data_IF_211153179963
#
_entry.id   IF_211153179963
#
_cell.length_a   1.000
_cell.length_b   1.000
_cell.length_c   1.000
_cell.angle_alpha   90.00
_cell.angle_beta   90.00
_cell.angle_gamma   90.00
#
_symmetry.space_group_name_H-M   'P 1'
#
loop_
_entity.id
_entity.type
_entity.pdbx_description
1 polymer ?
#
# COMPACT_ATOMS: atom_id res chain seq x y z
N UNK A 1 16.07 -9.08 15.03
CA UNK A 1 16.72 -8.65 13.02
C UNK A 1 15.49 -8.33 12.38
N UNK A 2 15.69 -7.61 11.42
CA UNK A 2 14.55 -7.02 10.48
C UNK A 2 13.85 -7.56 10.39
N UNK A 3 14.12 -9.47 9.66
CA UNK A 3 12.54 -10.29 10.00
C UNK A 3 11.45 -10.31 10.89
N UNK A 4 12.06 -9.56 11.85
CA UNK A 4 10.94 -9.75 13.19
C UNK A 4 10.33 -8.59 13.14
N UNK A 5 9.94 -7.69 12.50
CA UNK A 5 9.01 -6.77 11.33
C UNK A 5 8.18 -7.75 10.74
N UNK A 6 8.69 -8.30 9.45
CA UNK A 6 7.79 -8.56 8.68
C UNK A 6 7.29 -10.14 9.26
N UNK A 7 7.79 -10.55 10.93
CA UNK A 7 7.19 -11.58 11.33
C UNK A 7 6.06 -11.42 11.95
N UNK A 8 6.27 -10.30 12.54
CA UNK A 8 4.89 -9.57 13.89
C UNK A 8 4.27 -9.01 12.66
N UNK A 9 4.15 -8.10 11.53
CA UNK A 9 3.11 -7.63 10.64
C UNK A 9 2.39 -9.05 10.02
N UNK A 10 3.00 -10.03 9.52
CA UNK A 10 2.77 -11.55 9.05
C UNK A 10 1.55 -12.43 9.91
N UNK A 11 2.16 -12.15 11.14
CA UNK A 11 0.97 -12.97 12.40
C UNK A 11 -0.25 -11.77 12.86
N UNK A 12 -0.08 -10.47 12.67
CA UNK A 12 -1.16 -9.68 12.64
C UNK A 12 -1.96 -9.11 11.22
N UNK A 13 -1.79 -10.22 10.28
CA UNK A 13 -2.30 -9.55 9.28
C UNK A 13 -2.06 -8.20 8.00
N UNK A 14 -2.10 -7.01 8.89
CA UNK A 14 -1.66 -6.27 8.68
C UNK A 14 -1.22 -5.05 9.97
N UNK A 15 -0.80 -4.44 9.48
CA UNK A 15 -0.55 -3.01 10.34
C UNK A 15 -0.76 -1.71 9.48
N UNK A 16 -1.72 -0.79 10.48
CA UNK A 16 -2.37 0.70 10.42
C UNK A 16 -1.25 1.83 10.70
N UNK A 17 -1.42 2.04 9.38
CA UNK A 17 -0.33 3.45 9.80
C UNK A 17 -1.16 4.59 9.79
N UNK A 18 -0.72 5.52 10.49
CA UNK A 18 -1.63 6.77 11.14
C UNK A 18 -0.74 7.48 11.07
N UNK A 19 -1.11 8.78 11.16
CA UNK A 19 0.04 10.53 10.36
C UNK A 19 0.09 10.98 11.55
N UNK A 20 -0.89 10.51 12.92
CA UNK A 20 -0.82 11.83 13.95
C UNK A 20 0.59 11.09 14.94
N UNK A 21 1.06 11.93 15.40
CA UNK A 21 2.62 11.94 16.00
C UNK A 21 2.74 12.93 17.48
N UNK A 22 1.81 12.46 18.19
CA UNK A 22 2.18 12.79 19.58
C UNK A 22 2.97 12.05 20.32
N UNK A 23 3.20 10.61 20.40
CA UNK A 23 4.25 10.22 21.19
C UNK A 23 5.42 9.43 20.20
N UNK A 24 4.56 8.87 19.51
CA UNK A 24 5.02 8.50 18.17
C UNK A 24 4.15 8.13 17.28
N UNK A 25 4.30 7.57 15.96
CA UNK A 25 3.13 7.44 15.16
C UNK A 25 2.35 5.89 15.51
N UNK A 26 1.26 5.26 15.06
CA UNK A 26 0.96 4.32 15.71
C UNK A 26 1.68 2.92 15.30
N UNK A 27 1.92 2.53 13.54
CA UNK A 27 2.73 1.43 13.36
C UNK A 27 4.02 1.59 14.64
N UNK A 28 4.88 2.36 14.91
CA UNK A 28 5.81 1.86 15.83
C UNK A 28 5.20 1.95 17.29
N UNK A 29 4.41 2.43 17.54
CA UNK A 29 4.14 1.95 18.87
C UNK A 29 3.60 0.25 19.12
N UNK A 30 2.87 -0.29 17.92
CA UNK A 30 2.09 -1.20 17.88
C UNK A 30 3.45 -2.88 17.72
N UNK A 31 4.46 -2.25 16.56
CA UNK A 31 5.85 -2.85 17.03
C UNK A 31 6.09 -3.14 18.23
N UNK A 32 6.88 -2.13 18.62
CA UNK A 32 6.92 -2.06 19.80
C UNK A 32 6.48 -2.69 21.00
N UNK A 33 5.36 -2.72 20.81
CA UNK A 33 4.56 -4.20 22.10
C UNK A 33 4.30 -5.24 21.75
N UNK A 34 4.59 -5.34 20.89
CA UNK A 34 5.27 -7.20 20.21
C UNK A 34 6.53 -7.54 20.02
N UNK A 35 7.60 -6.46 20.27
CA UNK A 35 8.64 -6.87 19.49
C UNK A 35 9.95 -6.44 20.94
N UNK A 36 9.50 -5.67 21.85
CA UNK A 36 10.17 -4.59 22.30
C UNK A 36 10.99 -3.76 22.07
N UNK A 37 11.80 -3.21 22.47
CA UNK A 37 13.13 -2.23 21.67
C UNK A 37 13.52 -3.09 20.67
N UNK A 38 13.13 -2.20 19.69
CA UNK A 38 13.91 -2.50 18.23
C UNK A 38 14.14 -1.08 17.24
N UNK A 39 15.08 -1.61 16.57
CA UNK A 39 15.22 -0.19 15.29
C UNK A 39 13.84 0.21 14.55
N UNK A 40 13.56 1.50 14.69
CA UNK A 40 12.67 1.73 13.76
C UNK A 40 12.72 1.81 12.35
N UNK A 41 13.77 1.93 11.98
CA UNK A 41 14.62 1.70 10.29
C UNK A 41 14.25 0.78 9.71
N UNK A 42 13.85 -0.79 11.08
CA UNK A 42 13.76 -1.95 10.20
C UNK A 42 12.50 -1.73 9.19
N UNK A 43 11.48 -0.91 10.14
CA UNK A 43 10.05 -1.35 9.50
C UNK A 43 10.27 -0.54 8.00
N UNK A 44 10.73 0.51 7.86
CA UNK A 44 11.28 1.30 6.09
C UNK A 44 12.26 0.26 5.70
N UNK A 45 12.94 0.11 6.17
CA UNK A 45 13.67 -0.96 5.47
C UNK A 45 13.38 -2.28 4.87
N UNK A 46 12.28 -2.87 5.51
CA UNK A 46 11.30 -3.86 5.29
C UNK A 46 10.53 -3.21 4.03
N UNK A 47 10.08 -2.32 3.94
CA UNK A 47 9.39 -1.85 3.08
C UNK A 47 10.13 -1.39 1.58
N UNK A 48 10.88 -1.02 2.03
CA UNK A 48 12.43 -0.92 1.07
C UNK A 48 13.00 -2.04 0.18
N UNK A 49 12.92 -3.25 0.76
CA UNK A 49 13.07 -4.56 0.64
C UNK A 49 11.98 -5.37 -0.34
N UNK A 50 10.97 -4.09 -0.53
CA UNK A 50 9.86 -4.82 -1.08
C UNK A 50 9.22 -6.29 -0.20
N UNK A 51 9.34 -6.54 0.84
CA UNK A 51 9.31 -7.64 2.12
C UNK A 51 7.50 -7.46 2.75
N UNK A 52 7.29 -5.61 2.36
CA UNK A 52 6.23 -5.32 2.35
C UNK A 52 5.89 -4.38 1.46
N UNK A 53 4.29 -4.13 1.51
CA UNK A 53 3.68 -2.58 1.01
C UNK A 53 2.55 -2.13 1.62
N UNK A 54 2.56 -1.02 1.00
CA UNK A 54 1.14 -0.67 0.94
C UNK A 54 0.01 -0.41 0.90
N UNK A 55 -0.86 -0.58 1.33
CA UNK A 55 -2.42 -0.35 0.42
C UNK A 55 -3.62 -0.08 1.46
N UNK A 56 -4.70 0.03 0.50
CA UNK A 56 -6.05 0.28 1.65
C UNK A 56 -6.65 -0.85 1.73
N UNK A 57 -6.48 -1.24 3.12
CA UNK A 57 -7.26 -2.70 3.37
C UNK A 57 -8.60 -2.01 4.29
N UNK A 58 -8.91 -1.79 5.06
CA UNK A 58 -9.88 -0.33 6.10
C UNK A 58 -9.41 0.79 5.93
N UNK A 59 -8.03 1.12 6.42
CA UNK A 59 -7.77 2.41 6.23
C UNK A 59 -5.71 1.98 5.47
N UNK A 60 -4.55 3.09 5.80
CA UNK A 60 -4.00 2.52 4.78
C UNK A 60 -3.10 2.00 5.95
N UNK A 61 -2.57 0.69 5.07
CA UNK A 61 -1.71 -0.27 6.21
C UNK A 61 -0.78 -0.77 5.16
N UNK A 62 0.15 -1.21 6.18
CA UNK A 62 1.73 -1.93 5.67
C UNK A 62 1.11 -3.58 5.54
N UNK A 63 1.33 -3.92 4.50
CA UNK A 63 1.12 -5.66 4.41
C UNK A 63 2.09 -6.27 3.80
N UNK A 64 2.25 -7.72 4.46
CA UNK A 64 3.25 -8.90 3.50
C UNK A 64 3.08 -8.66 2.00
N UNK A 65 4.13 -8.24 1.43
CA UNK A 65 4.39 -8.46 -0.44
C UNK A 65 3.55 -9.34 -0.46
N UNK A 66 3.67 -11.08 0.11
CA UNK A 66 2.62 -12.00 -0.72
C UNK A 66 0.81 -11.66 -0.61
N UNK A 67 0.74 -10.55 0.04
CA UNK A 67 -0.75 -10.76 0.31
C UNK A 67 -1.40 -9.43 -0.48
N UNK A 68 -0.33 -9.37 -1.66
CA UNK A 68 -0.86 -8.56 -3.19
C UNK A 68 -1.74 -9.46 -3.74
N UNK A 69 -2.27 -10.46 -3.63
CA UNK A 69 -3.09 -11.17 -4.25
C UNK A 69 -4.05 -11.15 -3.71
N UNK A 70 -4.48 -11.12 -1.83
CA UNK A 70 -5.80 -10.67 -1.31
C UNK A 70 -6.36 -9.33 -1.64
N UNK A 71 -5.39 -8.42 -1.89
CA UNK A 71 -6.15 -6.70 -2.16
C UNK A 71 -6.03 -6.36 -3.56
N UNK A 72 -5.72 -7.39 -4.55
CA UNK A 72 -5.93 -7.20 -6.22
C UNK A 72 -6.69 -6.55 -6.63
N UNK A 73 -8.32 -7.56 -6.33
CA UNK A 73 -9.51 -7.55 -6.68
C UNK A 73 -10.05 -5.88 -6.76
N UNK A 74 -9.32 -5.16 -5.53
CA UNK A 74 -9.70 -4.33 -5.07
C UNK A 74 -9.49 -2.91 -5.71
N UNK A 75 -7.51 -3.07 -6.74
CA UNK A 75 -7.34 -2.70 -7.22
C UNK A 75 -7.42 -2.77 -8.92
N UNK A 76 -8.38 -3.72 -9.21
CA UNK A 76 -9.05 -4.05 -10.65
C UNK A 76 -10.38 -3.18 -10.37
N UNK A 77 -10.72 -2.76 -9.70
CA UNK A 77 -12.09 -2.42 -9.31
C UNK A 77 -12.07 -1.11 -8.62
N UNK A 78 -11.39 -0.03 -8.54
CA UNK A 78 -10.53 1.14 -8.02
C UNK A 78 -12.33 1.75 -7.52
N UNK A 79 -13.15 1.86 -8.82
CA UNK A 79 -14.63 2.03 -8.87
C UNK A 79 -15.49 2.26 -6.87
N UNK A 80 -15.58 1.05 -6.82
CA UNK A 80 -15.75 0.40 -5.54
C UNK A 80 -15.18 0.96 -4.31
N UNK A 81 -14.31 1.97 -3.86
CA UNK A 81 -13.45 2.19 -3.19
C UNK A 81 -13.98 3.41 -2.25
N UNK A 82 -15.11 3.96 -2.91
CA UNK A 82 -15.73 5.11 -2.82
C UNK A 82 -14.58 6.42 -2.39
N UNK A 83 -14.80 7.26 -1.79
CA UNK A 83 -13.93 8.45 -1.54
C UNK A 83 -12.92 7.99 -1.94
N UNK A 84 -12.14 6.34 -1.65
CA UNK A 84 -10.63 7.01 -2.12
C UNK A 84 -9.92 6.51 -4.08
N UNK A 85 -11.22 6.33 -4.36
CA UNK A 85 -10.90 6.73 -5.96
C UNK A 85 -11.93 7.35 -6.52
N UNK A 86 -12.00 8.71 -7.39
CA UNK A 86 -12.89 9.68 -7.96
C UNK A 86 -12.56 9.36 -9.38
N UNK A 87 -13.61 8.58 -10.02
CA UNK A 87 -13.76 8.42 -11.47
C UNK A 87 -13.69 9.58 -12.33
N UNK A 88 -14.30 10.49 -12.10
CA UNK A 88 -14.14 11.47 -12.52
C UNK A 88 -13.38 12.18 -12.64
N UNK A 89 -12.66 12.68 -11.85
CA UNK A 89 -11.09 13.32 -11.81
C UNK A 89 -10.19 12.17 -12.47
N UNK A 90 -10.10 10.90 -12.94
CA UNK A 90 -9.01 10.14 -13.48
C UNK A 90 -9.20 10.36 -15.15
N UNK A 91 -10.75 10.45 -15.57
CA UNK A 91 -11.23 10.55 -16.53
C UNK A 91 -10.90 12.07 -17.00
N UNK A 92 -11.32 13.10 -16.49
CA UNK A 92 -10.69 14.68 -16.49
C UNK A 92 -9.74 15.04 -16.83
N UNK A 93 -8.67 14.35 -15.80
CA UNK A 93 -7.20 14.40 -15.99
C UNK A 93 -6.33 13.46 -16.77
N UNK A 94 -7.04 12.34 -17.73
CA UNK A 94 -6.23 11.30 -18.19
C UNK A 94 -5.27 11.29 -18.64
N UNK A 95 -5.04 12.53 -19.86
CA UNK A 95 -3.94 12.98 -20.26
C UNK A 95 -2.76 13.19 -19.42
N UNK A 96 -2.81 13.60 -18.34
CA UNK A 96 -2.03 13.91 -17.33
C UNK A 96 -1.40 13.02 -16.52
N UNK A 97 -2.44 11.91 -16.40
CA UNK A 97 -2.07 10.59 -15.15
C UNK A 97 -1.09 10.37 -16.15
N UNK A 98 -1.67 10.09 -17.60
CA UNK A 98 -0.63 9.21 -18.81
C UNK A 98 0.90 9.73 -18.76
N UNK A 99 0.46 10.99 -18.85
CA UNK A 99 2.21 11.95 -19.13
C UNK A 99 2.72 11.99 -17.23
N UNK A 100 2.32 11.40 -16.59
CA UNK A 100 2.83 11.42 -14.81
C UNK A 100 3.30 9.61 -15.01
N UNK A 101 2.58 8.93 -15.64
CA UNK A 101 2.95 7.41 -15.65
C UNK A 101 4.06 7.25 -16.57
N UNK A 102 3.89 7.97 -17.82
CA UNK A 102 5.27 7.74 -18.63
C UNK A 102 6.98 8.41 -17.99
N UNK A 103 6.39 9.58 -17.23
CA UNK A 103 7.56 10.21 -16.67
C UNK A 103 8.51 9.18 -15.54
N UNK A 104 7.31 8.68 -14.91
CA UNK A 104 7.86 7.41 -13.88
C UNK A 104 8.48 6.53 -14.53
N UNK A 105 8.00 6.00 -15.62
CA UNK A 105 8.38 4.91 -16.54
C UNK A 105 9.94 4.95 -16.95
N UNK A 106 9.99 6.62 -17.31
CA UNK A 106 11.50 7.15 -17.71
C UNK A 106 12.95 7.21 -16.63
N UNK A 107 11.88 8.17 -16.00
CA UNK A 107 12.87 9.02 -14.65
C UNK A 107 12.99 8.28 -12.96
N UNK A 108 12.03 7.09 -12.67
CA UNK A 108 11.53 6.49 -12.25
C UNK A 108 11.08 7.03 -10.30
N UNK A 109 11.49 6.44 -9.13
CA UNK A 109 9.89 6.60 -8.51
C UNK A 109 10.38 7.62 -8.28
N UNK A 110 8.73 8.62 -7.81
CA UNK A 110 8.55 10.08 -7.46
C UNK A 110 7.86 10.30 -6.36
N UNK A 111 7.93 11.35 -5.35
CA UNK A 111 6.76 12.01 -4.38
C UNK A 111 5.99 12.88 -5.32
N UNK A 112 4.56 13.18 -4.22
CA UNK A 112 4.00 14.40 -4.90
C UNK A 112 4.78 15.77 -4.72
N UNK A 113 5.54 15.59 -3.72
CA UNK A 113 6.44 16.97 -3.24
C UNK A 113 7.73 16.95 -4.19
N UNK A 114 8.32 16.34 -5.33
CA UNK A 114 8.74 16.55 -6.17
C UNK A 114 8.13 17.79 -7.45
N UNK A 115 6.79 17.38 -7.52
CA UNK A 115 6.05 18.28 -8.39
C UNK A 115 5.64 19.51 -7.51
N UNK A 116 5.91 19.82 -6.69
CA UNK A 116 5.58 20.88 -5.38
C UNK A 116 6.90 22.23 -5.43
N UNK A 117 7.76 21.91 -6.12
CA UNK A 117 9.25 22.73 -6.44
C UNK A 117 9.70 22.89 -7.46
N UNK A 118 8.71 22.88 -9.03
CA UNK A 118 8.89 23.02 -10.25
C UNK A 118 10.15 23.88 -10.65
N UNK A 119 11.41 23.79 -10.42
CA UNK A 119 12.46 24.89 -10.60
C UNK A 119 11.93 25.87 -11.59
N UNK A 120 12.04 27.61 -10.93
CA UNK A 120 11.67 28.80 -11.23
C UNK A 120 12.58 28.57 -12.70
N UNK A 121 11.55 28.67 -13.53
CA UNK A 121 12.10 28.88 -15.16
C UNK A 121 11.86 27.83 -16.31
N UNK A 122 11.43 26.94 -15.96
CA UNK A 122 10.52 26.19 -16.90
C UNK A 122 9.04 26.12 -16.55
N UNK A 123 9.07 26.93 -17.59
CA UNK A 123 6.95 26.99 -17.99
C UNK A 123 7.02 25.94 -19.43
N UNK A 124 6.07 25.12 -18.64
CA UNK A 124 5.35 23.89 -19.56
C UNK A 124 4.61 22.83 -17.81
N UNK A 125 3.56 22.82 -18.76
CA UNK A 125 3.10 21.96 -18.19
C UNK A 125 2.33 21.45 -16.71
N UNK A 126 4.32 21.90 -15.52
CA UNK A 126 4.20 21.55 -14.36
C UNK A 126 3.89 23.04 -13.24
N UNK A 127 2.78 23.45 -14.02
CA UNK A 127 1.59 24.27 -13.26
C UNK A 127 0.88 23.69 -12.42
N UNK A 128 1.51 23.46 -11.35
CA UNK A 128 0.81 23.21 -9.71
C UNK A 128 -0.47 22.70 -9.19
N UNK A 129 -0.85 21.66 -8.81
CA UNK A 129 -1.91 20.98 -7.83
C UNK A 129 -2.20 20.13 -7.84
N UNK A 130 -2.56 18.78 -8.91
CA UNK A 130 -3.63 17.95 -9.36
C UNK A 130 -2.49 16.77 -9.33
N UNK A 131 -1.42 16.57 -9.39
CA UNK A 131 -0.09 15.04 -9.16
C UNK A 131 -0.51 14.37 -7.55
N UNK A 132 -0.97 15.11 -6.73
CA UNK A 132 -1.00 14.21 -5.44
C UNK A 132 -2.27 13.63 -5.43
N UNK A 133 -3.20 14.14 -6.13
CA UNK A 133 -4.44 13.54 -6.78
C UNK A 133 -4.50 12.30 -7.99
N UNK A 134 -3.48 12.43 -8.48
CA UNK A 134 -3.18 11.48 -9.49
C UNK A 134 -2.60 10.24 -9.04
N UNK A 135 -1.69 10.34 -8.04
CA UNK A 135 -0.98 9.72 -7.88
C UNK A 135 -1.80 8.87 -6.57
N UNK A 136 -2.88 9.50 -6.03
CA UNK A 136 -3.56 8.65 -5.24
C UNK A 136 -4.83 7.88 -5.62
N UNK A 137 -5.08 8.42 -7.00
CA UNK A 137 -5.96 7.76 -7.90
C UNK A 137 -5.30 6.40 -8.28
N UNK A 138 -3.77 6.40 -9.40
CA UNK A 138 -3.38 5.57 -9.49
C UNK A 138 -2.65 4.35 -8.62
N UNK A 139 -2.55 5.27 -7.06
CA UNK A 139 -2.64 3.99 -6.09
C UNK A 139 -3.73 3.29 -5.79
N UNK A 140 -4.76 3.67 -5.80
CA UNK A 140 -5.80 3.08 -5.36
C UNK A 140 -6.33 2.40 -6.68
N UNK A 141 -5.92 2.05 -7.68
CA UNK A 141 -6.33 1.90 -9.21
C UNK A 141 -4.90 0.80 -9.11
N UNK A 142 -4.06 0.69 -7.95
CA UNK A 142 -2.54 -0.49 -8.21
C UNK A 142 -2.02 -0.07 -9.44
N UNK A 143 -1.54 0.75 -10.15
CA UNK A 143 -1.31 1.20 -11.41
C UNK A 143 -0.17 1.49 -10.90
N UNK A 144 0.72 2.65 -9.40
CA UNK A 144 1.51 2.03 -8.75
C UNK A 144 1.49 1.62 -7.31
N UNK A 145 2.91 1.45 -6.80
CA UNK A 145 2.74 0.97 -5.29
C UNK A 145 3.91 1.74 -5.02
N UNK A 146 3.83 2.20 -3.12
CA UNK A 146 4.52 2.46 -3.03
C UNK A 146 6.20 1.40 -2.18
N UNK A 147 7.08 2.37 -3.22
CA UNK A 147 8.38 1.47 -2.51
C UNK A 147 9.11 1.58 -1.69
N UNK A 148 8.88 3.49 -1.10
CA UNK A 148 9.25 3.61 0.41
C UNK A 148 8.91 4.62 0.91
N UNK A 149 9.28 5.21 2.01
CA UNK A 149 8.91 6.44 2.57
C UNK A 149 10.02 7.29 3.04
N UNK A 150 10.37 8.58 2.22
CA UNK A 150 10.74 9.62 2.86
C UNK A 150 10.30 10.86 3.86
N UNK A 151 10.99 10.77 4.81
CA UNK A 151 9.84 11.99 5.42
C UNK A 151 8.72 11.42 6.00
N UNK A 152 8.49 10.39 5.66
CA UNK A 152 6.75 9.82 5.82
C UNK A 152 5.77 10.36 5.16
N UNK A 153 6.30 10.61 3.52
CA UNK A 153 5.90 10.90 2.28
C UNK A 153 6.18 9.62 1.34
N UNK A 154 5.12 9.05 0.77
CA UNK A 154 5.02 7.65 0.10
C UNK A 154 6.12 8.12 -1.24
N UNK A 155 7.18 7.45 -1.78
CA UNK A 155 7.97 6.96 -2.96
C UNK A 155 7.14 6.64 -3.55
N UNK A 156 6.59 6.41 -5.11
CA UNK A 156 6.03 5.43 -5.65
C UNK A 156 6.77 5.19 -7.07
N UNK A 157 6.54 4.12 -7.66
CA UNK A 157 6.67 3.31 -8.71
C UNK A 157 5.81 2.50 -9.00
N UNK A 158 5.71 2.41 -10.57
CA UNK A 158 4.85 1.45 -11.22
C UNK A 158 4.79 0.19 -10.71
N UNK A 159 3.49 -0.13 -10.83
CA UNK A 159 3.55 -1.74 -10.20
C UNK A 159 4.20 -2.87 -11.15
N UNK A 160 4.80 -2.76 -12.48
CA UNK A 160 4.90 -3.37 -12.95
C UNK A 160 6.38 -3.92 -12.20
N UNK A 161 6.77 -2.71 -12.28
CA UNK A 161 8.55 -2.50 -11.94
C UNK A 161 8.43 -3.48 -10.33
N UNK A 162 7.49 -2.85 -9.33
CA UNK A 162 7.69 -3.48 -7.66
C UNK A 162 7.36 -4.84 -8.28
N UNK A 163 6.58 -5.49 -8.91
CA UNK A 163 5.92 -6.78 -9.04
C UNK A 163 6.00 -6.91 -10.60
N UNK A 164 7.52 -7.29 -10.81
CA UNK A 164 7.97 -7.57 -12.72
C UNK A 164 6.90 -9.11 -12.78
N UNK A 165 6.76 -10.24 -12.24
CA UNK A 165 7.13 -11.58 -11.84
C UNK A 165 5.37 -11.63 -11.67
N UNK A 166 4.41 -10.57 -11.56
CA UNK A 166 2.71 -10.69 -11.31
C UNK A 166 1.97 -10.63 -12.66
N UNK A 167 0.89 -12.08 -12.60
CA UNK A 167 0.29 -11.99 -13.99
C UNK A 167 -1.19 -12.01 -13.09
N UNK A 168 -2.13 -11.24 -13.51
CA UNK A 168 -3.66 -11.05 -12.64
C UNK A 168 -4.43 -12.45 -12.93
N UNK A 169 -3.37 -12.87 -14.80
CA UNK A 169 -4.97 -14.32 -14.55
C UNK A 169 -4.24 -15.13 -13.87
N UNK A 170 -3.22 -15.20 -14.19
CA UNK A 170 -2.99 -16.21 -13.24
C UNK A 170 -2.24 -16.59 -11.95
N UNK A 171 -2.16 -15.26 -11.27
CA UNK A 171 -1.57 -15.50 -9.92
C UNK A 171 -2.93 -14.62 -8.81
N UNK A 172 -3.99 -13.90 -9.78
CA UNK A 172 -5.25 -13.26 -9.48
C UNK A 172 -6.19 -14.13 -8.21
N UNK A 173 -6.64 -13.67 -7.27
CA UNK A 173 -8.28 -14.22 -6.98
C UNK A 173 -9.18 -13.82 -6.96
N UNK A 174 -10.50 -15.18 -7.53
CA UNK A 174 -11.52 -13.60 -7.39
C UNK A 174 -11.66 -12.50 -6.01
N UNK A 175 -12.68 -12.22 -6.30
CA UNK A 175 -13.41 -11.00 -4.65
C UNK A 175 -13.54 -12.40 -3.86
N UNK A 176 -14.58 -13.33 -3.99
CA UNK A 176 -14.98 -14.50 -2.91
C UNK A 176 -13.77 -15.12 -2.00
N UNK A 177 -13.34 -15.69 -2.54
CA UNK A 177 -11.61 -16.02 -2.96
C UNK A 177 -10.64 -15.55 -1.83
N UNK A 178 -10.79 -14.21 -2.32
CA UNK A 178 -9.57 -13.36 -1.73
C UNK A 178 -10.08 -12.84 0.09
N UNK A 179 -11.47 -12.70 0.00
CA UNK A 179 -12.66 -12.48 1.47
C UNK A 179 -12.39 -13.56 1.84
N UNK A 180 -12.67 -15.22 1.70
CA UNK A 180 -12.56 -16.16 2.76
C UNK A 180 -10.78 -16.30 3.26
N UNK A 181 -9.98 -16.03 2.65
CA UNK A 181 -8.57 -15.78 2.79
C UNK A 181 -8.25 -15.06 4.09
N UNK A 182 -8.63 -13.80 3.53
CA UNK A 182 -8.83 -12.60 4.66
C UNK A 182 -9.35 -12.86 5.46
N UNK A 183 -10.64 -13.45 5.85
CA UNK A 183 -11.40 -13.74 7.10
C UNK A 183 -10.64 -14.72 7.89
N UNK A 184 -10.08 -16.16 7.10
CA UNK A 184 -8.97 -16.92 7.72
C UNK A 184 -7.75 -16.61 8.30
N UNK A 185 -7.43 -15.80 7.86
CA UNK A 185 -6.20 -14.89 8.27
C UNK A 185 -6.51 -13.88 9.94
N UNK A 186 -7.82 -12.79 9.17
CA UNK A 186 -8.28 -12.77 10.74
C UNK A 186 -8.67 -13.41 11.76
N UNK A 187 -9.23 -14.30 11.64
CA UNK A 187 -9.28 -15.21 12.70
C UNK A 187 -8.13 -15.78 13.25
N UNK A 188 -7.46 -16.28 12.78
CA UNK A 188 -5.77 -16.84 13.24
C UNK A 188 -5.16 -15.72 13.46
N UNK A 189 -5.03 -14.56 13.42
CA UNK A 189 -4.69 -13.13 14.03
C UNK A 189 -5.66 -13.15 15.14
N UNK A 190 -6.57 -13.11 15.47
CA UNK A 190 -7.31 -12.71 16.65
C UNK A 190 -7.30 -13.89 17.52
N UNK A 191 -6.52 -15.30 17.18
CA UNK A 191 -6.60 -16.13 18.09
C UNK A 191 -8.04 -17.13 18.23
N UNK A 192 -9.07 -17.37 17.14
CA UNK A 192 -9.45 -17.83 16.76
C UNK A 192 -9.21 -18.88 15.80
N UNK A 193 -9.49 -20.49 15.94
CA UNK A 193 -9.16 -21.52 14.91
C UNK A 193 -10.68 -21.79 14.00
N UNK A 194 -11.16 -21.08 13.40
CA UNK A 194 -12.26 -22.53 12.55
C UNK A 194 -11.94 -23.76 11.66
N UNK A 195 -12.08 -24.15 12.53
CA UNK A 195 -12.76 -25.50 11.92
C UNK A 195 -13.69 -26.22 11.32
N UNK A 196 -13.35 -26.51 10.03
CA UNK A 196 -14.57 -26.57 9.07
C UNK A 196 -15.56 -28.15 10.09
N UNK A 197 -15.80 -27.84 10.69
CA UNK A 197 -17.08 -28.32 11.73
C UNK A 197 -17.69 -27.75 13.20
N UNK A 198 -18.81 -26.82 12.86
CA UNK A 198 -19.04 -25.94 13.53
C UNK A 198 -18.19 -26.35 15.16
N UNK A 199 -17.15 -25.40 15.46
CA UNK A 199 -17.30 -25.61 17.45
C UNK A 199 -16.44 -23.90 17.63
N UNK A 200 -16.58 -23.11 18.00
CA UNK A 200 -15.39 -22.11 18.17
C UNK A 200 -14.86 -22.89 19.90
N UNK A 201 -13.70 -23.15 19.67
CA UNK A 201 -12.66 -23.40 21.39
C UNK A 201 -11.99 -21.85 20.85
N UNK A 202 -11.86 -21.46 22.34
CA UNK A 202 -11.18 -20.24 22.88
C UNK A 202 -10.03 -21.00 23.21
N UNK A 203 -8.84 -20.68 23.04
CA UNK A 203 -7.50 -21.16 23.84
C UNK A 203 -7.50 -20.68 25.34
#
# INVERSE_FOLDING_TARGET
MPGDVLAAISRMALLQIDTINVVARSPYLVLFSRLGSYPQAWLDEALRRGELMEYWAHEACFLPRRDFKLIRHRMLSPEKMGWKYRAAWMHEHAEEIEQLVRHIQEHGPVRSADFEHARKGVSGWWEWKPHKRHLEGLFTAGKVMVVERRNFQRVYDLTPRVMPHWDDERDGLSQSQAESLMLDNSARSLGFSVNSGWRITTA
#
